data_IF_927612892983
#
_entry.id   IF_927612892983
#
_cell.length_a   1.000
_cell.length_b   1.000
_cell.length_c   1.000
_cell.angle_alpha   90.00
_cell.angle_beta   90.00
_cell.angle_gamma   90.00
#
_symmetry.space_group_name_H-M   'P 1'
#
loop_
_entity.id
_entity.type
_entity.pdbx_description
1 polymer ?
#
# COMPACT_ATOMS: atom_id res chain seq x y z
N UNK A 1 -6.57 -1.66 -19.38
CA UNK A 1 -7.55 -1.26 -18.61
C UNK A 1 -6.96 -1.39 -17.02
N UNK A 2 -7.93 -0.12 -16.65
CA UNK A 2 -7.18 0.16 -14.80
C UNK A 2 -8.67 0.36 -14.33
N UNK A 3 -8.91 -0.35 -12.98
CA UNK A 3 -10.19 -0.48 -12.20
C UNK A 3 -9.93 0.29 -11.34
N UNK A 4 -10.60 1.20 -10.77
CA UNK A 4 -10.50 2.08 -9.80
C UNK A 4 -12.15 1.78 -9.02
N UNK A 5 -11.84 2.11 -7.60
CA UNK A 5 -13.32 2.10 -6.74
C UNK A 5 -13.75 4.02 -6.84
N UNK A 6 -13.10 4.59 -7.18
CA UNK A 6 -13.22 5.99 -7.25
C UNK A 6 -14.14 6.14 -8.08
N UNK A 7 -15.46 6.40 -7.94
CA UNK A 7 -16.37 6.27 -9.32
C UNK A 7 -16.03 7.73 -9.80
N UNK A 8 -15.66 8.90 -9.53
CA UNK A 8 -15.48 9.91 -10.51
C UNK A 8 -14.10 9.63 -11.10
N UNK A 9 -13.27 9.13 -10.45
CA UNK A 9 -12.02 8.84 -11.92
C UNK A 9 -12.34 8.33 -13.24
N UNK A 10 -13.64 7.57 -13.38
CA UNK A 10 -13.80 7.31 -14.80
C UNK A 10 -14.35 8.31 -15.60
N UNK A 11 -14.34 9.45 -15.04
CA UNK A 11 -14.49 10.38 -16.01
C UNK A 11 -13.23 11.22 -16.06
N UNK A 12 -12.59 10.97 -15.52
CA UNK A 12 -11.04 12.01 -15.57
C UNK A 12 -11.30 12.81 -17.03
N UNK A 13 -10.68 11.71 -18.05
CA UNK A 13 -10.97 12.08 -19.49
C UNK A 13 -11.97 12.87 -20.17
N UNK A 14 -13.32 12.97 -19.78
CA UNK A 14 -14.42 14.12 -19.80
C UNK A 14 -14.68 14.81 -19.57
N UNK A 15 -13.89 14.93 -17.70
CA UNK A 15 -14.75 16.60 -17.46
C UNK A 15 -14.03 17.41 -17.63
N UNK A 16 -15.12 18.25 -17.76
CA UNK A 16 -14.85 20.11 -18.36
C UNK A 16 -13.94 20.56 -17.08
N UNK A 17 -14.46 20.35 -16.46
CA UNK A 17 -13.47 21.74 -14.87
C UNK A 17 -12.75 20.50 -14.39
N UNK A 18 -11.64 20.48 -13.52
CA UNK A 18 -10.30 19.62 -13.45
C UNK A 18 -9.34 20.59 -12.39
N UNK A 19 -9.64 20.07 -11.01
CA UNK A 19 -8.84 20.46 -9.89
C UNK A 19 -7.47 20.86 -10.33
N UNK A 20 -5.99 21.36 -9.78
CA UNK A 20 -4.49 21.17 -10.13
C UNK A 20 -4.09 19.63 -10.07
N UNK A 21 -4.61 19.08 -9.14
CA UNK A 21 -4.32 17.69 -8.68
C UNK A 21 -4.60 17.29 -9.80
N UNK A 22 -5.92 16.40 -10.32
CA UNK A 22 -6.55 15.98 -11.75
C UNK A 22 -5.84 16.68 -12.71
N UNK A 23 -4.79 17.89 -13.30
CA UNK A 23 -4.36 18.11 -14.53
C UNK A 23 -3.27 17.69 -14.12
N UNK A 24 -2.44 17.51 -13.69
CA UNK A 24 -1.09 17.05 -12.95
C UNK A 24 -1.17 15.50 -13.27
N UNK A 25 -2.40 14.78 -12.86
CA UNK A 25 -2.38 13.19 -13.21
C UNK A 25 -2.64 12.96 -14.28
N UNK A 26 -3.37 14.17 -15.16
CA UNK A 26 -3.43 13.23 -15.88
C UNK A 26 -2.90 13.87 -17.41
N UNK A 27 -1.75 14.68 -17.26
CA UNK A 27 -0.14 15.07 -17.86
C UNK A 27 0.46 13.84 -17.82
N UNK A 28 0.41 12.86 -16.80
CA UNK A 28 0.92 12.10 -16.44
C UNK A 28 0.30 10.45 -17.16
N UNK A 29 -0.74 10.61 -17.18
CA UNK A 29 -1.96 9.64 -17.53
C UNK A 29 -1.92 9.72 -19.17
N UNK A 30 -1.78 10.73 -20.65
CA UNK A 30 -1.61 10.86 -21.70
C UNK A 30 -0.58 10.17 -22.15
N UNK A 31 0.49 9.68 -21.39
CA UNK A 31 1.37 9.06 -22.25
C UNK A 31 1.03 7.64 -21.82
N UNK A 32 0.16 7.14 -21.36
CA UNK A 32 -0.60 5.74 -22.03
C UNK A 32 -1.92 5.45 -22.24
N UNK A 33 -1.60 4.22 -23.31
CA UNK A 33 -2.89 4.34 -23.51
C UNK A 33 -4.14 3.06 -22.20
N UNK A 34 -4.77 4.38 -21.35
CA UNK A 34 -5.32 3.86 -20.53
C UNK A 34 -7.21 3.94 -20.24
N UNK A 35 -7.63 2.91 -20.19
CA UNK A 35 -9.33 2.84 -20.11
C UNK A 35 -9.02 2.66 -18.58
N UNK A 36 -10.05 3.67 -18.14
CA UNK A 36 -10.07 3.82 -16.33
C UNK A 36 -11.59 3.20 -16.22
N UNK A 37 -11.86 2.30 -15.22
CA UNK A 37 -13.17 1.48 -15.48
C UNK A 37 -13.71 1.38 -14.01
N UNK A 38 -15.02 2.35 -13.23
CA UNK A 38 -15.05 2.26 -12.14
C UNK A 38 -15.65 0.83 -11.57
N UNK A 39 -15.69 0.01 -10.64
CA UNK A 39 -15.48 -1.44 -9.96
C UNK A 39 -16.14 -0.80 -8.28
N UNK A 40 -17.19 -1.56 -7.90
CA UNK A 40 -17.36 -1.31 -6.62
C UNK A 40 -16.51 -2.08 -5.34
N UNK A 41 -15.95 -0.98 -4.96
CA UNK A 41 -15.29 -1.79 -3.63
C UNK A 41 -15.14 -2.87 -2.75
N UNK A 42 -15.97 -3.32 -2.92
CA UNK A 42 -16.56 -5.28 -2.44
C UNK A 42 -15.41 -5.96 -3.58
N UNK A 43 -15.12 -5.58 -4.56
CA UNK A 43 -14.14 -5.73 -5.37
C UNK A 43 -12.62 -5.80 -5.17
N UNK A 44 -12.62 -4.45 -4.61
CA UNK A 44 -11.12 -3.67 -4.71
C UNK A 44 -10.44 -4.54 -3.57
N UNK A 45 -10.99 -5.60 -2.84
CA UNK A 45 -9.88 -6.19 -1.74
C UNK A 45 -8.60 -6.03 -1.52
N UNK A 46 -7.95 -6.81 -3.21
CA UNK A 46 -6.79 -6.70 -3.07
C UNK A 46 -6.10 -5.84 -3.10
N UNK A 47 -6.80 -4.29 -3.85
CA UNK A 47 -6.37 -3.10 -3.91
C UNK A 47 -6.18 -2.41 -2.51
N UNK A 48 -7.13 -2.55 -2.11
CA UNK A 48 -7.50 -1.90 -0.55
C UNK A 48 -6.73 -2.56 0.73
N UNK A 49 -6.15 -4.16 0.50
CA UNK A 49 -5.56 -5.13 1.23
C UNK A 49 -4.08 -4.44 1.68
N UNK A 50 -3.59 -4.19 -0.04
CA UNK A 50 -2.43 -3.31 -0.14
C UNK A 50 -2.14 -1.79 0.08
N UNK A 51 -2.90 -1.14 -0.26
CA UNK A 51 -3.05 0.12 0.28
C UNK A 51 -3.25 0.25 1.96
N UNK A 52 -3.78 -0.81 2.46
CA UNK A 52 -3.68 -0.37 4.26
C UNK A 52 -2.85 -1.16 4.72
N UNK A 53 -1.92 -2.04 3.80
CA UNK A 53 -0.72 -2.62 4.44
C UNK A 53 0.83 -1.33 4.76
N UNK A 54 0.96 -0.49 4.01
CA UNK A 54 1.64 0.68 4.43
C UNK A 54 1.86 1.72 4.87
N UNK A 55 0.56 1.27 5.80
CA UNK A 55 0.65 2.40 7.16
C UNK A 55 1.06 1.31 8.41
N UNK A 56 1.77 1.77 8.84
CA UNK A 56 2.67 1.66 10.47
C UNK A 56 1.88 0.76 11.08
N UNK A 57 2.48 -0.15 11.66
CA UNK A 57 1.15 -0.88 12.65
C UNK A 57 1.20 0.11 13.52
N UNK A 58 0.26 0.89 13.94
CA UNK A 58 0.10 1.79 14.90
C UNK A 58 0.17 1.33 15.88
N UNK A 59 1.25 1.78 17.07
CA UNK A 59 1.38 1.52 18.26
C UNK A 59 0.51 0.50 18.93
N UNK A 60 1.34 -0.69 19.21
CA UNK A 60 1.42 -1.76 19.69
C UNK A 60 1.28 -1.39 21.17
N UNK A 61 0.49 -0.90 22.06
CA UNK A 61 0.81 -1.03 23.18
C UNK A 61 1.05 -2.49 24.18
N UNK A 62 2.03 -2.67 24.23
CA UNK A 62 2.63 -4.06 25.12
C UNK A 62 2.67 -3.63 26.48
N UNK A 63 1.90 -4.86 26.71
CA UNK A 63 2.60 -5.15 28.58
C UNK A 63 3.87 -5.77 28.84
N UNK A 64 4.31 -5.53 29.84
CA UNK A 64 5.73 -6.04 30.48
C UNK A 64 5.62 -7.22 30.01
N UNK A 65 5.07 -7.89 30.72
CA UNK A 65 5.08 -9.85 30.83
C UNK A 65 5.57 -10.00 29.00
N UNK A 66 4.56 -9.50 27.82
CA UNK A 66 5.14 -9.86 26.98
C UNK A 66 6.47 -8.83 26.39
N UNK A 67 6.74 -8.49 26.66
CA UNK A 67 8.09 -8.05 26.23
C UNK A 67 9.18 -8.74 27.23
N UNK A 68 8.99 -9.05 28.06
CA UNK A 68 9.70 -10.17 28.53
C UNK A 68 9.42 -11.86 28.19
N UNK A 69 8.73 -12.28 27.77
CA UNK A 69 8.50 -12.98 26.82
C UNK A 69 9.47 -12.93 25.55
N UNK A 70 8.98 -12.01 24.74
CA UNK A 70 9.65 -11.85 23.68
C UNK A 70 11.38 -11.79 23.93
N UNK A 71 11.65 -11.27 25.01
CA UNK A 71 13.55 -11.45 25.18
C UNK A 71 13.90 -12.88 25.60
N UNK A 72 13.09 -13.60 26.26
CA UNK A 72 13.36 -15.27 26.11
C UNK A 72 13.35 -16.05 24.90
N UNK A 73 12.76 -15.46 24.05
CA UNK A 73 12.59 -16.49 22.65
C UNK A 73 13.51 -15.94 21.78
N UNK A 74 14.32 -14.75 21.96
CA UNK A 74 15.98 -14.29 21.29
C UNK A 74 15.17 -13.49 20.26
N UNK A 75 13.62 -12.96 20.54
CA UNK A 75 13.59 -11.79 19.82
C UNK A 75 13.84 -10.18 20.03
N UNK A 76 14.69 -9.79 19.07
CA UNK A 76 15.27 -8.03 19.26
C UNK A 76 14.02 -6.95 18.69
N UNK A 77 13.70 -6.34 20.37
CA UNK A 77 13.16 -5.10 19.82
C UNK A 77 13.98 -3.82 19.79
N UNK A 78 13.74 -2.90 18.17
CA UNK A 78 14.89 -2.04 18.08
C UNK A 78 13.91 -0.15 18.46
N UNK A 79 13.81 -0.01 19.59
CA UNK A 79 13.06 1.46 19.99
C UNK A 79 14.11 2.61 19.75
N UNK A 80 13.20 3.24 19.33
CA UNK A 80 13.97 4.80 18.95
C UNK A 80 13.23 5.80 19.30
N UNK A 81 13.41 6.58 20.63
CA UNK A 81 13.34 7.67 21.51
C UNK A 81 13.16 7.92 22.95
N UNK A 82 13.22 8.71 23.89
CA UNK A 82 12.62 8.44 25.33
C UNK A 82 11.90 8.63 25.59
N UNK A 83 10.70 7.76 26.34
CA UNK A 83 9.83 8.16 27.21
C UNK A 83 8.69 7.39 26.29
N UNK A 84 8.67 6.21 25.83
CA UNK A 84 7.13 5.31 25.33
C UNK A 84 8.00 3.78 24.91
N UNK A 85 7.33 3.24 25.22
CA UNK A 85 8.12 1.44 24.62
C UNK A 85 7.08 1.08 23.36
N UNK A 86 8.13 1.67 22.25
CA UNK A 86 7.53 1.93 21.18
C UNK A 86 8.43 0.90 19.98
N UNK A 87 7.94 -0.67 19.98
CA UNK A 87 8.43 -1.57 19.06
C UNK A 87 7.49 -1.44 18.09
N UNK A 88 8.82 -1.29 17.12
CA UNK A 88 8.16 -1.11 15.49
C UNK A 88 8.78 -2.38 15.20
N UNK A 89 7.81 -3.50 14.83
CA UNK A 89 8.09 -4.98 13.92
C UNK A 89 7.98 -4.31 12.69
N UNK A 90 8.88 -4.51 12.03
CA UNK A 90 8.96 -4.48 9.86
C UNK A 90 8.64 -5.68 9.83
N UNK A 91 7.58 -5.93 9.30
CA UNK A 91 7.16 -7.15 8.26
C UNK A 91 7.21 -6.27 6.86
N UNK A 92 8.28 -6.22 6.30
CA UNK A 92 8.65 -6.10 5.10
C UNK A 92 7.64 -6.73 4.10
N UNK A 93 6.82 -6.38 3.17
CA UNK A 93 6.05 -7.09 1.77
C UNK A 93 7.07 -7.65 1.00
N UNK A 94 7.12 -9.32 1.15
CA UNK A 94 7.80 -9.66 0.13
C UNK A 94 7.15 -9.65 -1.37
N UNK A 95 6.00 -8.44 -1.40
CA UNK A 95 5.16 -8.72 -2.38
C UNK A 95 6.07 -8.15 -4.23
N UNK A 96 6.58 -7.05 -3.74
CA UNK A 96 8.18 -6.63 -4.57
C UNK A 96 8.52 -7.71 -5.49
N UNK A 97 9.68 -8.15 -4.09
CA UNK A 97 9.89 -9.17 -4.75
C UNK A 97 9.29 -10.64 -5.20
N UNK A 98 8.88 -11.18 -4.99
CA UNK A 98 7.81 -12.15 -5.47
C UNK A 98 7.31 -11.57 -6.96
N UNK A 99 6.81 -10.53 -7.50
CA UNK A 99 6.37 -10.17 -8.61
C UNK A 99 7.73 -9.91 -9.56
N UNK A 100 8.72 -9.56 -8.92
CA UNK A 100 10.20 -9.19 -9.66
C UNK A 100 10.96 -10.90 -10.08
N UNK A 101 10.10 -11.78 -8.92
CA UNK A 101 10.90 -13.05 -9.26
C UNK A 101 9.96 -13.97 -10.56
N UNK A 102 8.44 -13.69 -10.09
CA UNK A 102 7.50 -14.25 -11.18
C UNK A 102 7.68 -13.59 -12.35
N UNK A 103 8.39 -12.41 -12.21
CA UNK A 103 8.39 -11.96 -13.76
C UNK A 103 9.89 -12.35 -15.12
N UNK A 104 10.64 -12.81 -13.78
CA UNK A 104 11.76 -13.14 -14.44
C UNK A 104 11.77 -14.60 -15.61
N UNK A 105 10.62 -15.49 -15.27
CA UNK A 105 10.26 -16.30 -16.13
C UNK A 105 8.91 -16.43 -17.11
N UNK A 106 8.38 -15.20 -17.05
CA UNK A 106 7.78 -14.64 -18.23
C UNK A 106 8.41 -14.28 -19.26
N UNK A 107 8.05 -15.16 -20.84
CA UNK A 107 8.68 -14.63 -21.96
C UNK A 107 8.03 -14.07 -22.64
N UNK A 108 6.63 -13.10 -21.99
CA UNK A 108 6.43 -12.29 -22.61
C UNK A 108 6.99 -10.79 -22.37
N UNK A 109 7.60 -10.81 -21.23
CA UNK A 109 8.19 -9.58 -21.12
C UNK A 109 9.91 -9.22 -21.39
#
# INVERSE_FOLDING_TARGET
DIFTDHKSLKYIFTQRELNMRQRRWLDLLKDYDTNIQYHPGKANVVADALSRKLGMIAGIKVKEEIIRDLERLDIELYVRGQHGYWASLRVEPDLIFRIKDAQKEDSEI
#
